data_IF_056258272087
#
_entry.id   IF_056258272087
#
_cell.length_a   1.000
_cell.length_b   1.000
_cell.length_c   1.000
_cell.angle_alpha   90.00
_cell.angle_beta   90.00
_cell.angle_gamma   90.00
#
_symmetry.space_group_name_H-M   'P 1'
#
loop_
_entity.id
_entity.type
_entity.pdbx_description
1 polymer ?
#
# COMPACT_ATOMS: atom_id res chain seq x y z
N UNK A 1 8.18 -3.39 -32.79
CA UNK A 1 7.11 -2.92 -32.68
C UNK A 1 7.32 -2.59 -31.59
N UNK A 2 7.40 -1.14 -30.59
CA UNK A 2 6.91 -1.38 -29.24
C UNK A 2 5.90 -1.34 -28.17
N UNK A 3 6.34 -2.23 -27.81
CA UNK A 3 4.97 -2.57 -26.79
C UNK A 3 3.83 -1.53 -26.42
N UNK A 4 4.08 -0.44 -26.47
CA UNK A 4 3.91 0.86 -25.70
C UNK A 4 3.32 1.35 -26.45
N UNK A 5 3.23 1.28 -28.09
CA UNK A 5 2.36 1.84 -28.98
C UNK A 5 0.84 0.75 -29.38
N UNK A 6 1.04 -0.70 -28.33
CA UNK A 6 -0.22 -1.37 -28.90
C UNK A 6 -1.51 -1.01 -27.75
N UNK A 7 -1.26 0.01 -27.06
CA UNK A 7 -2.08 0.49 -25.82
C UNK A 7 -2.56 1.40 -26.31
N UNK A 8 -4.16 1.98 -25.95
CA UNK A 8 -4.83 2.87 -26.74
C UNK A 8 -4.66 4.36 -26.31
N UNK A 9 -4.59 5.49 -27.10
CA UNK A 9 -4.51 6.79 -26.71
C UNK A 9 -4.73 7.36 -25.35
N UNK A 10 -5.82 7.08 -24.77
CA UNK A 10 -6.40 7.23 -23.82
C UNK A 10 -5.66 6.49 -22.51
N UNK A 11 -5.16 5.51 -22.67
CA UNK A 11 -3.96 4.53 -21.56
C UNK A 11 -2.28 4.94 -21.71
N UNK A 12 -2.82 5.93 -23.01
CA UNK A 12 -0.73 6.61 -22.83
C UNK A 12 -0.94 7.78 -22.17
N UNK A 13 -2.15 8.46 -22.27
CA UNK A 13 -2.51 9.89 -21.86
C UNK A 13 -2.70 9.81 -20.42
N UNK A 14 -2.44 8.88 -19.42
CA UNK A 14 -2.11 9.05 -17.70
C UNK A 14 -1.46 9.38 -18.02
N UNK A 15 -0.95 10.10 -16.74
CA UNK A 15 0.45 10.19 -16.07
C UNK A 15 0.94 8.94 -15.37
N UNK A 16 2.03 8.18 -15.11
CA UNK A 16 2.53 7.18 -14.92
C UNK A 16 1.86 7.33 -13.16
N UNK A 17 1.40 6.07 -12.55
CA UNK A 17 1.47 5.99 -10.95
C UNK A 17 2.16 6.40 -10.11
N UNK A 18 2.19 6.66 -9.33
CA UNK A 18 3.22 7.21 -8.18
C UNK A 18 2.98 6.19 -7.02
N UNK A 19 3.54 5.25 -6.68
CA UNK A 19 3.21 4.57 -5.50
C UNK A 19 3.45 5.26 -4.20
N UNK A 20 2.16 5.22 -3.31
CA UNK A 20 2.92 5.98 -1.86
C UNK A 20 4.25 5.00 -1.50
N UNK A 21 4.83 6.31 -0.90
CA UNK A 21 6.00 5.93 -0.49
C UNK A 21 6.41 5.10 0.59
N UNK A 22 7.41 4.20 1.03
CA UNK A 22 6.76 2.76 1.88
C UNK A 22 7.76 3.46 3.20
N UNK A 23 6.80 3.01 4.63
CA UNK A 23 7.18 3.74 6.10
C UNK A 23 8.73 3.59 5.98
N UNK A 24 9.05 2.15 5.60
CA UNK A 24 10.83 1.97 5.80
C UNK A 24 11.69 2.54 5.16
N UNK A 25 11.21 3.20 3.90
CA UNK A 25 12.49 3.74 3.30
C UNK A 25 11.87 5.75 3.39
N UNK A 26 10.92 6.47 4.35
CA UNK A 26 10.98 7.25 4.87
C UNK A 26 11.44 7.56 5.67
N UNK A 27 11.87 5.95 6.78
CA UNK A 27 12.43 6.11 8.10
C UNK A 27 13.84 6.30 7.96
N UNK A 28 14.71 5.43 6.69
CA UNK A 28 16.41 5.57 6.51
C UNK A 28 16.06 7.12 6.05
N UNK A 29 15.25 7.77 5.29
CA UNK A 29 15.49 8.93 4.75
C UNK A 29 16.10 10.08 6.15
N UNK A 30 14.65 10.07 6.75
CA UNK A 30 14.61 10.89 8.09
C UNK A 30 15.32 10.49 9.00
N UNK A 31 16.61 9.33 9.29
CA UNK A 31 17.20 8.74 10.15
C UNK A 31 16.50 8.00 11.49
N UNK A 32 15.00 8.20 11.34
CA UNK A 32 13.70 7.54 12.63
C UNK A 32 13.51 6.03 12.64
N UNK A 33 14.30 5.62 13.77
CA UNK A 33 13.35 4.43 14.02
C UNK A 33 11.81 3.82 13.84
N UNK A 34 12.06 3.46 12.73
CA UNK A 34 10.52 2.72 12.15
C UNK A 34 9.98 2.46 13.08
N UNK A 35 10.05 1.49 14.25
CA UNK A 35 8.97 1.02 15.01
C UNK A 35 8.77 2.07 15.86
N UNK A 36 8.92 3.39 15.86
CA UNK A 36 8.23 4.30 16.94
C UNK A 36 7.47 5.05 16.01
N UNK A 37 7.54 4.98 14.61
CA UNK A 37 6.16 5.83 13.86
C UNK A 37 5.03 5.55 14.06
N UNK A 38 3.84 6.33 14.74
CA UNK A 38 2.91 6.41 14.13
C UNK A 38 1.97 6.79 13.19
N UNK A 39 1.82 5.75 12.48
CA UNK A 39 0.64 5.58 11.09
C UNK A 39 -0.74 6.23 10.84
N UNK A 40 -0.61 7.44 10.77
CA UNK A 40 -2.26 8.08 10.79
C UNK A 40 -2.34 8.43 9.44
N UNK A 41 -1.72 7.87 8.57
CA UNK A 41 -1.91 8.70 6.45
C UNK A 41 -2.93 7.38 5.73
N UNK A 42 -4.05 6.50 6.61
CA UNK A 42 -4.66 5.76 5.78
C UNK A 42 -5.81 5.58 6.34
N UNK A 43 -6.40 6.09 7.38
CA UNK A 43 -7.84 6.10 7.61
C UNK A 43 -7.91 4.33 8.68
N UNK A 44 -6.81 3.84 8.83
CA UNK A 44 -7.18 2.79 9.13
C UNK A 44 -7.62 2.18 10.70
N UNK A 45 -8.15 1.24 11.12
CA UNK A 45 -8.78 1.37 12.35
C UNK A 45 -7.45 1.02 13.65
N UNK A 46 -6.99 1.96 14.75
CA UNK A 46 -6.33 1.85 15.22
C UNK A 46 -6.00 0.66 16.09
N UNK A 47 -7.61 0.13 16.24
CA UNK A 47 -8.10 -1.54 16.85
C UNK A 47 -7.55 -2.47 16.23
N UNK A 48 -7.39 -2.36 14.75
CA UNK A 48 -6.93 -3.87 14.23
C UNK A 48 -7.94 -4.40 13.91
N UNK A 49 -7.84 -5.42 13.08
CA UNK A 49 -9.16 -6.20 12.51
C UNK A 49 -9.75 -7.07 14.22
N UNK A 50 -11.02 -7.22 13.51
CA UNK A 50 -12.01 -7.43 14.56
C UNK A 50 -11.54 -8.78 14.88
N UNK A 51 -12.18 -9.89 16.04
CA UNK A 51 -11.82 -11.14 16.50
C UNK A 51 -12.84 -11.66 15.42
N UNK A 52 -14.10 -11.66 15.32
CA UNK A 52 -14.45 -12.35 14.55
C UNK A 52 -14.47 -12.79 13.09
N UNK A 53 -13.94 -11.22 12.56
CA UNK A 53 -13.37 -11.63 11.32
C UNK A 53 -12.02 -12.36 11.24
N UNK A 54 -11.08 -12.20 12.18
CA UNK A 54 -9.89 -12.94 12.08
C UNK A 54 -10.35 -14.47 12.55
N UNK A 55 -11.51 -14.86 13.41
CA UNK A 55 -12.14 -16.39 13.45
C UNK A 55 -12.19 -16.96 12.12
N UNK A 56 -12.80 -16.42 11.22
CA UNK A 56 -13.30 -16.36 9.69
C UNK A 56 -12.55 -16.68 8.82
N UNK A 57 -11.32 -15.55 8.47
CA UNK A 57 -10.50 -15.67 8.02
C UNK A 57 -9.81 -17.05 8.00
N UNK A 58 -8.92 -17.49 9.44
CA UNK A 58 -8.48 -18.46 9.99
C UNK A 58 -9.33 -19.99 9.68
N UNK A 59 -11.18 -20.25 9.57
CA UNK A 59 -11.48 -21.30 8.99
C UNK A 59 -11.14 -21.53 7.57
N UNK A 60 -11.30 -20.19 6.77
CA UNK A 60 -11.38 -20.65 5.52
C UNK A 60 -10.03 -20.51 5.08
N UNK A 61 -8.94 -20.97 5.95
CA UNK A 61 -7.88 -20.87 5.13
C UNK A 61 -7.28 -22.86 5.70
N UNK A 62 -8.29 -23.03 5.88
CA UNK A 62 -8.52 -24.66 6.34
C UNK A 62 -9.32 -25.64 5.67
#
# INVERSE_FOLDING_TARGET
MDPCEQSPSYIRAIAPYQPGKPISELAREMGLDEKKIVKLASNENPFGISPKARAAIKKGLA
#
